data_IF_109783380400
#
_entry.id   IF_109783380400
#
_cell.length_a   1.000
_cell.length_b   1.000
_cell.length_c   1.000
_cell.angle_alpha   90.00
_cell.angle_beta   90.00
_cell.angle_gamma   90.00
#
_symmetry.space_group_name_H-M   'P 1'
#
loop_
_entity.id
_entity.type
_entity.pdbx_description
1 polymer ?
#
# COMPACT_ATOMS: atom_id res chain seq x y z
N UNK A 1 26.12 -8.03 0.59
CA UNK A 1 25.48 -8.87 -0.13
C UNK A 1 24.08 -8.98 -0.12
N UNK A 2 22.96 -8.39 -1.33
CA UNK A 2 22.13 -9.09 -1.08
C UNK A 2 21.79 -10.37 -1.19
N UNK A 3 20.80 -10.82 0.09
CA UNK A 3 20.41 -12.29 0.33
C UNK A 3 19.12 -12.07 -0.74
N UNK A 4 19.54 -13.75 -1.52
CA UNK A 4 18.54 -13.32 -2.41
C UNK A 4 17.18 -14.50 -1.58
N UNK A 5 16.57 -13.82 -1.20
CA UNK A 5 14.83 -14.02 -0.93
C UNK A 5 14.52 -14.72 -1.41
N UNK A 6 13.46 -15.85 -1.07
CA UNK A 6 13.00 -16.75 -2.25
C UNK A 6 11.82 -15.84 -2.77
N UNK A 7 10.80 -15.08 -1.52
CA UNK A 7 9.72 -13.83 -2.26
C UNK A 7 10.14 -13.30 -2.96
N UNK A 8 11.51 -12.89 -3.12
CA UNK A 8 11.86 -11.48 -4.06
C UNK A 8 12.30 -12.68 -5.39
N UNK A 9 12.13 -13.92 -5.86
CA UNK A 9 12.54 -14.39 -6.58
C UNK A 9 11.38 -13.88 -7.93
N UNK A 10 12.63 -13.83 -9.00
CA UNK A 10 11.63 -13.02 -10.03
C UNK A 10 10.69 -14.17 -11.03
N UNK A 11 10.24 -15.37 -10.88
CA UNK A 11 9.41 -16.39 -10.83
C UNK A 11 8.38 -16.03 -9.92
N UNK A 12 8.25 -16.30 -8.52
CA UNK A 12 7.84 -15.39 -7.80
C UNK A 12 6.86 -14.30 -7.94
N UNK A 13 7.57 -13.00 -8.39
CA UNK A 13 7.44 -11.62 -8.75
C UNK A 13 6.19 -11.89 -9.87
N UNK A 14 6.64 -12.77 -11.25
CA UNK A 14 6.17 -12.63 -12.19
C UNK A 14 4.51 -13.28 -11.69
N UNK A 15 4.30 -14.20 -10.71
CA UNK A 15 3.24 -14.98 -10.23
C UNK A 15 1.97 -13.58 -9.48
N UNK A 16 3.20 -12.91 -8.60
CA UNK A 16 2.40 -12.03 -7.28
C UNK A 16 2.01 -11.06 -8.11
N UNK A 17 2.65 -10.22 -8.85
CA UNK A 17 2.90 -8.53 -8.92
C UNK A 17 2.04 -8.85 -10.73
N UNK A 18 0.96 -7.71 -10.88
CA UNK A 18 0.35 -7.73 -11.98
C UNK A 18 0.64 -6.41 -12.18
N UNK A 19 1.76 -6.04 -12.23
CA UNK A 19 1.93 -4.41 -13.24
C UNK A 19 1.27 -3.87 -14.01
N UNK A 20 0.60 -2.47 -13.53
CA UNK A 20 -0.09 -2.14 -15.42
C UNK A 20 0.48 -0.56 -15.22
N UNK A 21 1.16 -0.42 -16.74
CA UNK A 21 1.46 0.89 -16.95
C UNK A 21 0.43 2.06 -17.12
N UNK A 22 0.35 3.11 -17.02
CA UNK A 22 -0.44 4.43 -17.86
C UNK A 22 0.91 5.82 -17.36
N UNK A 23 0.30 6.33 -18.42
CA UNK A 23 0.42 8.00 -18.69
C UNK A 23 0.20 8.59 -17.79
N UNK A 24 0.56 9.60 -17.63
CA UNK A 24 0.15 10.97 -16.77
C UNK A 24 -1.34 11.90 -17.78
N UNK A 25 -1.82 11.53 -17.41
CA UNK A 25 -2.81 12.76 -18.30
C UNK A 25 -2.69 13.98 -18.30
N UNK A 26 -2.75 14.41 -19.70
CA UNK A 26 -2.65 15.76 -20.18
C UNK A 26 -3.55 17.52 -19.34
N UNK A 27 -4.65 16.74 -19.08
CA UNK A 27 -6.02 17.41 -17.91
C UNK A 27 -5.84 16.85 -17.04
N UNK A 28 -6.05 17.27 -15.94
CA UNK A 28 -6.57 17.53 -14.58
C UNK A 28 -7.56 18.12 -13.99
N UNK A 29 -8.46 17.63 -13.25
CA UNK A 29 -9.17 18.45 -12.73
C UNK A 29 -8.71 19.38 -11.62
N UNK A 30 -9.37 20.70 -11.08
CA UNK A 30 -8.59 21.06 -10.30
C UNK A 30 -8.31 20.87 -8.80
N UNK A 31 -8.93 19.72 -8.22
CA UNK A 31 -9.03 18.89 -7.17
C UNK A 31 -7.73 17.61 -7.30
N UNK A 32 -7.18 17.66 -8.48
CA UNK A 32 -6.34 16.31 -8.50
C UNK A 32 -4.63 16.78 -9.22
N UNK A 33 -4.02 15.85 -7.86
CA UNK A 33 -2.74 16.86 -8.19
C UNK A 33 -2.06 15.28 -8.80
N UNK A 34 -1.28 15.47 -9.17
CA UNK A 34 -0.04 14.03 -9.74
C UNK A 34 0.94 13.89 -8.14
N UNK A 35 1.47 13.17 -7.71
CA UNK A 35 2.21 12.75 -6.74
C UNK A 35 3.38 11.92 -7.51
N UNK A 36 4.77 12.66 -7.15
CA UNK A 36 5.58 11.41 -7.78
C UNK A 36 7.02 12.37 -6.66
N UNK A 37 7.21 11.15 -5.72
CA UNK A 37 8.28 11.14 -5.15
C UNK A 37 9.43 10.20 -5.75
N UNK A 38 10.83 10.99 -5.30
CA UNK A 38 11.97 10.46 -5.51
C UNK A 38 12.75 9.31 -4.00
N UNK A 39 11.70 8.28 -4.02
CA UNK A 39 12.53 7.52 -2.52
C UNK A 39 13.83 7.14 -2.45
N UNK A 40 14.39 7.02 -3.18
CA UNK A 40 15.73 6.41 -3.66
C UNK A 40 16.27 7.31 -4.87
N UNK A 41 17.78 7.47 -5.04
CA UNK A 41 18.61 7.27 -6.36
C UNK A 41 18.01 7.17 -7.69
N UNK A 42 17.64 5.46 -7.36
CA UNK A 42 17.34 5.45 -8.76
C UNK A 42 15.32 4.65 -9.09
N UNK A 43 14.66 5.38 -7.89
CA UNK A 43 13.10 4.84 -7.67
C UNK A 43 12.95 5.73 -7.45
N UNK A 44 11.65 6.24 -8.37
CA UNK A 44 10.50 7.38 -8.14
C UNK A 44 8.84 6.40 -8.20
N UNK A 45 8.40 7.24 -7.08
CA UNK A 45 6.75 6.24 -6.94
C UNK A 45 5.60 7.65 -7.30
N UNK A 46 4.89 7.00 -8.30
CA UNK A 46 4.02 7.90 -8.64
C UNK A 46 2.33 7.84 -8.23
N UNK A 47 1.76 8.73 -8.09
CA UNK A 47 0.44 8.37 -7.54
C UNK A 47 -0.34 9.45 -8.04
N UNK A 48 -1.55 9.58 -7.83
CA UNK A 48 -2.68 11.26 -7.87
C UNK A 48 -2.93 11.22 -6.08
N UNK A 49 -3.40 12.88 -5.76
CA UNK A 49 -3.79 12.80 -5.06
C UNK A 49 -5.49 13.57 -5.34
N UNK A 50 -6.60 13.44 -4.34
CA UNK A 50 -7.92 14.17 -4.53
C UNK A 50 -7.85 14.83 -3.42
N UNK A 51 -8.20 15.93 -3.44
CA UNK A 51 -8.55 16.81 -2.42
C UNK A 51 -9.23 18.35 -2.30
N UNK A 52 -10.02 18.28 -1.33
CA UNK A 52 -11.20 19.66 -1.72
C UNK A 52 -10.42 20.89 -0.77
N UNK A 53 -10.07 20.53 0.52
CA UNK A 53 -9.74 21.50 1.65
C UNK A 53 -8.62 20.73 2.57
N UNK A 54 -7.81 21.87 3.03
CA UNK A 54 -6.92 21.26 3.40
C UNK A 54 -6.73 20.80 4.94
N UNK A 55 -8.12 21.53 5.38
CA UNK A 55 -8.47 20.83 7.23
C UNK A 55 -8.88 19.40 7.15
N UNK A 56 -9.36 19.12 5.84
CA UNK A 56 -9.68 17.42 5.91
C UNK A 56 -8.42 16.92 6.43
N UNK A 57 -8.83 15.54 6.87
CA UNK A 57 -8.62 14.50 7.14
C UNK A 57 -7.65 13.85 5.75
N UNK A 58 -6.79 12.97 5.87
CA UNK A 58 -6.04 12.96 4.54
C UNK A 58 -5.48 11.16 4.75
N UNK A 59 -6.15 10.10 4.21
CA UNK A 59 -5.75 8.65 3.91
C UNK A 59 -4.54 8.83 2.48
N UNK A 60 -4.00 7.79 2.79
CA UNK A 60 -2.81 7.18 1.90
C UNK A 60 -3.00 6.01 1.65
N UNK A 61 -3.36 5.83 0.61
CA UNK A 61 -3.88 4.69 -0.30
C UNK A 61 -2.95 3.76 -0.89
N UNK A 62 -2.13 2.48 -0.27
CA UNK A 62 -1.57 1.49 -1.15
C UNK A 62 -2.54 0.64 -1.63
N UNK A 63 -2.72 0.60 -3.06
CA UNK A 63 -3.69 -0.41 -3.76
C UNK A 63 -4.00 -1.71 -4.14
N UNK A 64 -4.35 -2.31 -4.61
CA UNK A 64 -4.36 -3.43 -4.81
C UNK A 64 -3.59 -4.29 -5.80
N UNK A 65 -3.29 -5.24 -5.92
CA UNK A 65 -2.55 -5.80 -7.10
C UNK A 65 -3.81 -5.47 -9.04
N UNK A 66 -2.73 -5.53 -9.53
CA UNK A 66 -3.35 -5.26 -10.92
C UNK A 66 -4.04 -4.37 -10.92
N UNK A 67 -3.87 -3.33 -9.97
CA UNK A 67 -4.47 -2.05 -9.92
C UNK A 67 -3.71 -0.84 -10.11
N UNK A 68 -4.07 0.33 -10.77
CA UNK A 68 -3.34 1.48 -10.59
C UNK A 68 -4.19 2.89 -9.91
N UNK A 69 -2.46 3.68 -9.63
CA UNK A 69 -3.42 4.62 -8.74
C UNK A 69 -4.47 5.72 -9.45
N UNK A 70 -3.87 5.78 -10.76
CA UNK A 70 -5.18 6.87 -11.69
C UNK A 70 -6.83 5.95 -11.69
N UNK A 71 -6.90 4.99 -11.53
CA UNK A 71 -8.18 3.89 -11.48
C UNK A 71 -9.27 4.34 -10.46
N UNK A 72 -8.26 5.35 -8.85
CA UNK A 72 -9.39 5.79 -8.18
C UNK A 72 -10.34 6.83 -8.07
N UNK A 73 -9.42 7.60 -9.23
CA UNK A 73 -10.40 8.75 -9.85
C UNK A 73 -11.76 7.86 -9.66
N UNK A 74 -12.35 6.83 -10.25
CA UNK A 74 -13.82 6.64 -10.34
C UNK A 74 -14.15 6.64 -8.72
N UNK A 75 -13.74 6.47 -7.50
CA UNK A 75 -14.21 6.35 -5.99
C UNK A 75 -14.02 7.59 -5.02
N UNK A 76 -13.04 8.22 -5.79
CA UNK A 76 -12.33 9.40 -4.90
C UNK A 76 -13.42 10.27 -4.32
N UNK A 77 -14.30 10.35 -5.03
CA UNK A 77 -15.54 11.19 -4.70
C UNK A 77 -16.12 10.77 -3.74
N UNK A 78 -16.83 9.44 -3.33
CA UNK A 78 -17.18 9.06 -2.15
C UNK A 78 -16.01 9.19 -0.76
N UNK A 79 -15.17 9.48 -0.74
CA UNK A 79 -14.19 10.06 -0.17
C UNK A 79 -14.34 11.39 0.57
N UNK A 80 -13.88 12.83 -1.01
CA UNK A 80 -14.55 13.83 -1.17
C UNK A 80 -16.06 14.14 -0.24
N UNK A 81 -16.85 13.65 -0.78
CA UNK A 81 -18.08 13.84 0.17
C UNK A 81 -18.07 13.36 1.79
N UNK A 82 -17.25 12.64 2.12
CA UNK A 82 -16.96 12.57 3.24
C UNK A 82 -15.77 13.49 4.05
N UNK A 83 -16.11 14.74 3.51
CA UNK A 83 -14.72 15.34 3.75
C UNK A 83 -13.75 14.60 3.98
N UNK A 84 -13.25 13.71 3.35
CA UNK A 84 -11.46 13.24 3.34
C UNK A 84 -10.58 13.27 2.07
N UNK A 85 -9.45 13.81 2.28
CA UNK A 85 -8.60 13.61 1.27
C UNK A 85 -8.03 12.28 1.60
N UNK A 86 -7.97 11.98 -0.48
CA UNK A 86 -7.61 10.83 -0.80
C UNK A 86 -6.00 10.64 -1.37
N UNK A 87 -5.12 10.44 -1.03
CA UNK A 87 -3.52 10.30 -1.83
C UNK A 87 -3.59 8.66 -2.42
N UNK A 88 -3.69 8.18 -3.57
CA UNK A 88 -3.07 6.97 -4.13
C UNK A 88 -1.62 6.66 -4.63
N UNK A 89 -0.93 6.00 -4.04
CA UNK A 89 0.24 5.81 -4.56
C UNK A 89 0.42 4.27 -5.24
N UNK A 90 1.04 4.50 -6.41
CA UNK A 90 1.82 3.57 -7.29
C UNK A 90 2.51 2.38 -6.37
N UNK A 91 3.01 0.98 -6.43
CA UNK A 91 4.48 0.48 -6.48
C UNK A 91 5.26 0.36 -7.40
N UNK A 92 6.66 0.52 -7.20
CA UNK A 92 7.21 -0.04 -8.53
C UNK A 92 7.11 -0.74 -9.47
N UNK A 93 7.34 0.16 -10.68
CA UNK A 93 7.03 -0.82 -11.56
C UNK A 93 5.43 -0.25 -12.28
N UNK A 94 4.32 -0.17 -11.44
CA UNK A 94 2.87 0.41 -11.77
C UNK A 94 2.99 1.67 -12.04
N UNK A 95 2.03 2.31 -12.64
CA UNK A 95 1.71 3.67 -12.88
C UNK A 95 2.33 3.76 -14.54
N UNK A 96 2.96 5.10 -13.93
CA UNK A 96 3.99 6.01 -14.49
C UNK A 96 5.72 5.55 -13.14
N UNK A 97 5.66 4.82 -11.77
CA UNK A 97 6.92 4.81 -11.63
C UNK A 97 7.73 3.73 -12.06
N UNK A 98 9.04 4.18 -11.88
CA UNK A 98 10.12 3.46 -11.59
C UNK A 98 10.54 2.22 -11.11
N UNK A 99 11.34 1.40 -11.31
CA UNK A 99 11.95 -0.01 -10.94
C UNK A 99 10.71 -1.17 -11.32
N UNK A 100 11.23 -2.45 -10.86
CA UNK A 100 10.77 -3.64 -10.93
C UNK A 100 9.88 -4.00 -9.35
N UNK A 101 8.44 -4.60 -9.54
CA UNK A 101 8.51 -5.23 -7.78
C UNK A 101 8.87 -6.16 -7.65
N UNK A 102 9.02 -6.28 -5.99
CA UNK A 102 9.51 -7.39 -5.63
C UNK A 102 8.89 -7.47 -3.92
N UNK A 103 8.48 -8.40 -3.69
CA UNK A 103 7.47 -8.65 -2.35
C UNK A 103 8.15 -7.87 -1.43
N UNK A 104 9.38 -7.90 -0.80
CA UNK A 104 10.30 -7.03 -0.26
C UNK A 104 10.48 -5.19 -0.47
N UNK A 105 10.34 -5.28 -1.73
CA UNK A 105 9.89 -3.60 -1.61
C UNK A 105 8.88 -3.02 -1.30
N UNK A 106 7.49 -3.62 -1.61
CA UNK A 106 6.22 -3.13 -0.68
C UNK A 106 6.95 -2.62 0.79
N UNK A 107 7.82 -3.53 1.44
CA UNK A 107 8.24 -2.93 2.54
C UNK A 107 9.05 -1.92 2.49
N UNK A 108 10.32 -2.20 2.13
CA UNK A 108 11.46 -1.52 2.06
C UNK A 108 11.09 0.18 1.68
N UNK A 109 10.06 0.38 1.17
CA UNK A 109 9.33 1.64 -0.12
C UNK A 109 8.28 2.03 0.92
N UNK A 110 7.75 1.57 2.20
CA UNK A 110 6.70 2.12 2.68
C UNK A 110 6.78 3.18 3.29
N UNK A 111 8.05 3.44 4.55
CA UNK A 111 8.20 4.69 5.49
C UNK A 111 8.95 5.54 4.10
N UNK A 112 9.43 5.84 2.80
CA UNK A 112 10.17 6.53 2.48
C UNK A 112 8.98 6.98 1.86
N UNK A 113 7.92 6.68 1.03
CA UNK A 113 7.01 6.93 0.41
C UNK A 113 5.87 7.56 1.32
N UNK A 114 5.69 6.82 3.04
CA UNK A 114 4.66 7.63 4.01
C UNK A 114 5.59 8.99 4.40
N UNK A 115 6.93 8.91 4.26
CA UNK A 115 7.66 10.54 4.43
C UNK A 115 7.68 11.51 3.50
N UNK A 116 7.65 10.81 2.52
CA UNK A 116 7.64 11.89 1.27
C UNK A 116 6.49 12.11 1.27
N UNK A 117 5.36 11.93 1.03
CA UNK A 117 3.50 12.29 1.38
C UNK A 117 3.43 12.77 2.39
N UNK A 118 4.22 12.82 3.42
CA UNK A 118 4.00 13.66 4.75
C UNK A 118 4.89 14.88 4.46
N UNK A 119 5.53 15.09 4.19
CA UNK A 119 6.38 16.19 3.63
C UNK A 119 5.69 17.18 2.59
N UNK A 120 5.52 16.70 1.73
CA UNK A 120 4.62 16.73 0.74
C UNK A 120 2.97 17.74 1.21
N UNK A 121 2.46 16.85 2.06
CA UNK A 121 1.03 17.68 2.87
C UNK A 121 1.43 18.55 3.45
N UNK A 122 2.90 18.75 4.46
CA UNK A 122 3.85 19.75 4.78
C UNK A 122 3.62 21.00 4.20
N UNK A 123 4.50 20.63 3.00
CA UNK A 123 4.64 21.96 2.61
C UNK A 123 3.03 22.54 1.41
N UNK A 124 2.11 21.54 1.07
CA UNK A 124 0.80 22.16 0.45
C UNK A 124 0.16 22.38 1.96
N UNK A 125 0.87 22.57 3.51
CA UNK A 125 -0.31 23.46 4.35
C UNK A 125 -1.76 22.71 4.39
N UNK A 126 -1.78 20.75 4.31
CA UNK A 126 -2.43 20.35 4.57
C UNK A 126 -2.37 19.91 6.17
N UNK A 127 -3.48 19.34 6.69
CA UNK A 127 -3.86 19.23 7.91
C UNK A 127 -2.97 17.95 8.21
N UNK A 128 -2.15 17.72 9.63
CA UNK A 128 -1.46 16.94 10.31
C UNK A 128 -2.46 15.34 10.79
N UNK A 129 -2.89 15.64 9.86
CA UNK A 129 -4.00 14.13 9.94
C UNK A 129 -3.89 13.04 9.15
N UNK A 130 -3.10 11.58 9.22
CA UNK A 130 -2.69 10.88 7.99
C UNK A 130 -3.23 9.86 8.39
N UNK A 131 -4.20 9.34 7.98
CA UNK A 131 -4.59 7.84 7.81
C UNK A 131 -4.11 6.47 6.81
N UNK A 132 -3.40 5.60 7.01
CA UNK A 132 -3.07 4.81 5.61
C UNK A 132 -3.90 3.30 5.61
N UNK A 133 -3.78 3.99 4.28
CA UNK A 133 -5.12 2.41 3.75
C UNK A 133 -4.58 1.54 3.10
N UNK A 134 -4.13 0.34 3.23
CA UNK A 134 -3.80 -0.94 2.74
C UNK A 134 -4.82 -1.70 1.94
N UNK A 135 -5.21 -1.77 0.91
CA UNK A 135 -5.83 -2.71 0.07
C UNK A 135 -5.36 -4.07 -0.88
N UNK A 136 -6.07 -4.93 -0.06
CA UNK A 136 -5.35 -6.12 -0.93
C UNK A 136 -3.40 -6.71 -0.39
N UNK A 137 -3.26 -6.39 -1.37
CA UNK A 137 -1.69 -6.58 -1.27
C UNK A 137 -1.42 -5.30 -1.10
N UNK A 138 -1.29 -4.19 -1.32
CA UNK A 138 -1.27 -2.60 -0.13
C UNK A 138 -1.56 -2.71 1.49
N UNK A 139 -1.95 -3.60 1.60
CA UNK A 139 -2.05 -4.32 3.13
C UNK A 139 -0.58 -4.49 3.96
N UNK A 140 0.37 -5.08 2.78
CA UNK A 140 1.59 -4.94 3.48
C UNK A 140 2.24 -3.78 4.10
N UNK A 141 2.35 -2.74 2.80
CA UNK A 141 3.01 -1.05 3.13
C UNK A 141 1.94 -0.77 4.08
N UNK A 142 0.96 -0.61 4.46
CA UNK A 142 -0.05 -0.07 5.39
C UNK A 142 0.72 -1.13 6.93
N UNK A 143 0.77 -2.68 6.97
CA UNK A 143 0.58 -2.75 8.00
C UNK A 143 2.79 -2.28 8.50
N UNK A 144 3.44 -2.28 7.64
CA UNK A 144 4.76 -1.77 7.66
C UNK A 144 4.65 -0.50 8.81
N UNK A 145 4.01 0.53 7.65
CA UNK A 145 4.18 1.96 8.63
C UNK A 145 3.31 1.78 9.62
N UNK A 146 2.25 1.18 9.91
CA UNK A 146 1.32 0.56 11.51
C UNK A 146 2.72 0.36 12.24
N UNK A 147 3.72 -1.02 12.09
CA UNK A 147 4.38 -1.31 13.04
C UNK A 147 6.02 -0.13 13.12
N UNK A 148 5.96 0.75 12.46
CA UNK A 148 6.79 1.59 12.94
C UNK A 148 6.68 2.59 13.75
N UNK A 149 4.93 2.91 13.80
CA UNK A 149 4.37 3.56 14.88
C UNK A 149 4.81 5.07 14.70
N UNK A 150 5.26 5.94 13.25
CA UNK A 150 4.96 7.09 13.40
C UNK A 150 4.03 8.29 13.95
N UNK A 151 4.57 9.04 14.77
CA UNK A 151 4.28 9.70 15.62
C UNK A 151 2.44 10.62 15.28
N UNK A 152 2.64 11.09 13.74
CA UNK A 152 1.50 11.57 13.34
C UNK A 152 0.37 10.43 12.39
N UNK A 153 1.00 9.02 12.38
CA UNK A 153 -0.24 7.84 12.28
C UNK A 153 -1.44 8.66 12.81
N UNK A 154 -2.09 8.74 12.38
CA UNK A 154 -4.09 8.67 12.93
C UNK A 154 -4.56 7.30 12.98
N UNK A 155 -4.49 6.31 12.11
CA UNK A 155 -4.96 5.05 12.36
C UNK A 155 -4.55 3.96 10.86
N UNK A 156 -4.63 3.32 10.37
CA UNK A 156 -5.10 2.35 10.02
C UNK A 156 -6.07 1.67 9.46
N UNK A 157 -6.31 1.31 7.75
CA UNK A 157 -7.11 1.01 7.14
C UNK A 157 -7.00 -0.38 6.53
N UNK A 158 -7.50 -1.46 7.04
CA UNK A 158 -7.50 -2.89 6.12
C UNK A 158 -8.99 -2.86 5.23
N UNK A 159 -8.85 -2.81 4.21
CA UNK A 159 -9.42 -3.44 3.08
C UNK A 159 -9.35 -4.76 1.90
N UNK A 160 -10.02 -5.67 2.71
CA UNK A 160 -9.55 -7.07 1.91
C UNK A 160 -8.03 -7.40 2.36
N UNK A 161 -7.52 -7.15 2.99
CA UNK A 161 -6.08 -7.46 3.65
C UNK A 161 -5.70 -8.83 3.72
N UNK A 162 -4.56 -9.23 3.64
CA UNK A 162 -4.29 -10.66 4.19
C UNK A 162 -3.87 -11.01 5.61
N UNK A 163 -3.78 -11.83 6.65
CA UNK A 163 -2.69 -11.92 7.99
C UNK A 163 -1.72 -12.52 7.45
N UNK A 164 -1.83 -13.62 6.97
CA UNK A 164 -0.73 -14.97 6.57
C UNK A 164 0.32 -14.51 5.11
N UNK A 165 1.32 -14.06 4.49
CA UNK A 165 1.41 -14.11 3.33
C UNK A 165 2.10 -15.77 3.24
N UNK A 166 2.49 -16.57 3.95
CA UNK A 166 2.37 -17.75 3.33
C UNK A 166 1.11 -18.61 2.87
N UNK A 167 -0.23 -17.80 3.31
CA UNK A 167 -1.20 -18.50 3.06
C UNK A 167 -1.71 -17.78 2.27
N UNK A 168 -1.20 -16.37 1.88
CA UNK A 168 -1.41 -15.71 0.40
C UNK A 168 -0.66 -16.45 -1.19
N UNK A 169 0.93 -16.79 -0.13
CA UNK A 169 1.50 -17.49 -1.74
C UNK A 169 1.13 -18.58 -1.76
N UNK A 170 0.87 -19.44 -0.56
CA UNK A 170 -0.01 -21.04 -1.27
C UNK A 170 -1.40 -20.78 -1.34
N UNK A 171 -2.26 -20.49 -1.27
CA UNK A 171 -4.30 -20.58 -1.72
C UNK A 171 -3.91 -19.47 -2.77
N UNK A 172 -3.95 -18.38 -2.57
CA UNK A 172 -3.82 -17.53 -3.35
C UNK A 172 -3.22 -17.45 -5.14
N UNK A 173 -1.68 -17.37 -4.50
CA UNK A 173 -0.64 -17.41 -5.82
C UNK A 173 -0.38 -19.06 -5.87
N UNK A 174 -0.55 -19.62 -5.47
CA UNK A 174 -0.49 -21.39 -5.86
C UNK A 174 0.95 -21.38 -5.95
N UNK A 175 1.91 -20.83 -5.24
CA UNK A 175 3.30 -20.95 -5.04
C UNK A 175 3.79 -21.98 -4.39
N UNK A 176 4.22 -23.02 -4.72
CA UNK A 176 4.50 -24.30 -3.86
C UNK A 176 6.28 -24.55 -4.36
N UNK A 177 6.97 -24.21 -2.75
CA UNK A 177 8.35 -24.31 -2.66
C UNK A 177 8.42 -25.21 -1.05
N UNK A 178 9.16 -26.65 -1.00
CA UNK A 178 9.75 -26.74 0.13
C UNK A 178 10.70 -25.92 1.29
N UNK A 179 10.93 -25.08 0.74
CA UNK A 179 11.47 -23.61 1.44
C UNK A 179 10.63 -22.25 1.88
N UNK A 180 9.47 -22.56 1.16
CA UNK A 180 8.66 -21.88 1.38
C UNK A 180 7.52 -22.40 2.96
N UNK A 181 7.98 -22.18 4.02
CA UNK A 181 7.34 -22.47 5.35
C UNK A 181 6.22 -21.29 5.92
N UNK A 182 5.59 -21.75 7.47
CA UNK A 182 5.11 -20.04 7.94
C UNK A 182 5.95 -19.35 8.72
N UNK A 183 7.12 -20.03 9.34
CA UNK A 183 7.72 -19.86 10.16
C UNK A 183 9.22 -19.27 9.08
N UNK A 184 9.51 -19.22 7.71
CA UNK A 184 10.22 -18.62 7.11
C UNK A 184 9.56 -17.61 6.45
N UNK A 185 8.10 -16.99 6.99
CA UNK A 185 7.53 -15.96 6.50
C UNK A 185 6.89 -15.34 7.55
N UNK A 186 7.20 -15.88 8.35
CA UNK A 186 6.23 -14.98 9.55
C UNK A 186 6.88 -13.73 9.68
N UNK A 187 7.91 -13.16 9.69
CA UNK A 187 8.53 -11.75 9.91
C UNK A 187 7.48 -10.81 8.44
N UNK A 188 7.66 -11.84 7.33
CA UNK A 188 6.82 -10.64 6.63
C UNK A 188 5.50 -10.45 6.46
N UNK A 189 4.89 -11.23 7.41
CA UNK A 189 3.21 -11.69 7.60
C UNK A 189 2.44 -10.20 8.24
N UNK A 190 1.34 -9.53 7.92
CA UNK A 190 0.83 -9.02 8.53
C UNK A 190 0.56 -9.37 9.70
N UNK A 191 -0.04 -9.95 9.98
CA UNK A 191 -0.38 -10.21 11.52
C UNK A 191 0.90 -9.94 12.67
N UNK A 192 1.78 -10.70 12.08
CA UNK A 192 3.37 -10.39 12.80
C UNK A 192 3.38 -8.64 12.98
N UNK A 193 3.03 -8.15 12.17
CA UNK A 193 3.15 -6.73 11.92
C UNK A 193 2.10 -6.21 13.08
N UNK A 194 1.10 -6.40 12.99
CA UNK A 194 -0.09 -5.76 13.86
C UNK A 194 0.20 -5.96 15.34
N UNK A 195 0.87 -6.76 15.60
CA UNK A 195 0.90 -6.78 16.73
C UNK A 195 1.76 -5.67 17.54
N UNK A 196 2.76 -4.88 16.80
CA UNK A 196 2.94 -3.50 16.99
C UNK A 196 2.50 -2.69 16.88
N UNK A 197 1.08 -2.68 16.98
CA UNK A 197 0.08 -1.18 16.37
C UNK A 197 -0.29 -0.69 17.26
N UNK A 198 -0.02 0.83 17.56
CA UNK A 198 -0.38 1.81 19.00
C UNK A 198 -1.21 2.38 18.89
N UNK A 199 -2.19 2.39 16.99
CA UNK A 199 -3.11 3.46 16.46
C UNK A 199 -3.98 2.52 16.55
N UNK A 200 -5.30 3.08 16.25
CA UNK A 200 -6.57 2.02 16.20
C UNK A 200 -6.51 1.78 14.54
N UNK A 201 -7.26 0.51 14.41
CA UNK A 201 -6.91 -0.10 13.58
C UNK A 201 -8.39 -0.19 12.71
N UNK A 202 -8.98 -0.35 11.63
CA UNK A 202 -10.21 -0.43 11.08
C UNK A 202 -9.73 -1.63 9.75
N UNK A 203 -10.52 -3.47 10.17
CA UNK A 203 -10.64 -3.92 9.36
C UNK A 203 -11.90 -4.13 8.23
N UNK A 204 -11.72 -3.73 6.85
CA UNK A 204 -12.99 -4.30 6.47
C UNK A 204 -12.25 -5.55 5.32
N UNK A 205 -13.58 -6.59 5.78
CA UNK A 205 -12.93 -7.71 5.14
C UNK A 205 -14.76 -8.75 4.20
N UNK A 206 -14.87 -9.11 3.72
CA UNK A 206 -15.44 -9.81 3.05
C UNK A 206 -15.94 -10.94 3.83
N UNK A 207 -17.34 -11.10 4.58
CA UNK A 207 -17.75 -12.34 5.18
C UNK A 207 -17.97 -13.62 4.16
N UNK A 208 -17.55 -13.55 2.90
CA UNK A 208 -17.59 -14.28 1.80
C UNK A 208 -16.15 -14.36 1.14
N UNK A 209 -15.30 -14.15 1.71
CA UNK A 209 -14.13 -13.36 0.87
C UNK A 209 -13.31 -15.13 0.95
N UNK A 210 -13.03 -15.97 -0.29
CA UNK A 210 -12.76 -17.33 -0.81
C UNK A 210 -11.12 -16.56 -0.87
N UNK A 211 -10.75 -15.56 -1.26
CA UNK A 211 -9.12 -15.02 -1.44
C UNK A 211 -8.24 -15.39 -0.32
N UNK A 212 -9.16 -14.66 0.52
CA UNK A 212 -8.37 -14.31 1.95
C UNK A 212 -9.45 -14.32 3.13
N UNK A 213 -9.51 -15.65 3.50
CA UNK A 213 -9.98 -16.20 4.92
C UNK A 213 -9.68 -15.01 5.89
N UNK A 214 -11.15 -14.88 6.73
CA UNK A 214 -11.00 -14.17 7.58
C UNK A 214 -10.52 -14.87 8.91
N UNK A 215 -9.10 -14.75 9.28
CA UNK A 215 -8.33 -15.66 10.31
C UNK A 215 -8.22 -14.79 11.58
N UNK A 216 -8.94 -13.49 11.22
CA UNK A 216 -8.49 -12.13 12.63
C UNK A 216 -9.51 -12.89 13.77
N UNK A 217 -8.81 -14.01 14.41
CA UNK A 217 -8.79 -13.64 16.19
C UNK A 217 -9.11 -12.35 16.77
N UNK A 218 -9.31 -12.11 17.26
CA UNK A 218 -9.51 -10.93 18.47
C UNK A 218 -8.55 -11.18 19.54
#
# INVERSE_FOLDING_TARGET
>A
MKKNLLIDNSTISNVVFYPRKTKIPEKLESNVEVLKFEISESISIGGFFYGTKVENPTILLFHGNGEIASEYKYISQLFLDCNVNLAVVDFRGYGFSSGDPYFTSLISDAIPIYDAFRQWMTEKNYLDSLFVQGRSLGSVCAAEIGAQNPPQLRGIIFESGFASIFNMMTNLFRVQSPHLTPDSLKEYSNDTRAQKFKVPTLIIHGTKDRIIKGEFRP
#
